data_IF_120322354349
#
_entry.id   IF_120322354349
#
_cell.length_a   1.000
_cell.length_b   1.000
_cell.length_c   1.000
_cell.angle_alpha   90.00
_cell.angle_beta   90.00
_cell.angle_gamma   90.00
#
_symmetry.space_group_name_H-M   'P 1'
#
loop_
_entity.id
_entity.type
_entity.pdbx_description
1 polymer ?
#
# COMPACT_ATOMS: atom_id res chain seq x y z
N UNK A 1 -28.33 -39.97 3.80
CA UNK A 1 -27.62 -38.29 3.80
C UNK A 1 -26.40 -39.03 3.18
N UNK A 2 -26.44 -38.73 2.27
CA UNK A 2 -24.98 -39.20 0.80
C UNK A 2 -23.91 -38.58 1.21
N UNK A 3 -22.73 -39.32 1.04
CA UNK A 3 -21.09 -38.74 1.33
C UNK A 3 -20.91 -38.06 0.49
N UNK A 4 -21.70 -37.61 -0.59
CA UNK A 4 -21.36 -36.35 -1.49
C UNK A 4 -21.79 -35.30 -0.99
N UNK A 5 -22.84 -35.38 -0.51
CA UNK A 5 -23.54 -33.96 0.40
C UNK A 5 -22.74 -33.82 1.25
N UNK A 6 -22.13 -34.59 2.12
CA UNK A 6 -20.98 -34.01 3.02
C UNK A 6 -20.18 -33.90 3.28
N UNK A 7 -19.69 -33.74 1.69
CA UNK A 7 -18.26 -33.40 1.26
C UNK A 7 -18.24 -31.83 1.03
N UNK A 8 -19.27 -32.11 0.01
CA UNK A 8 -19.40 -30.74 -0.66
C UNK A 8 -19.92 -29.36 0.75
N UNK A 9 -20.51 -29.76 1.82
CA UNK A 9 -20.65 -29.40 2.59
C UNK A 9 -19.34 -29.01 3.65
N UNK A 10 -18.14 -30.00 3.87
CA UNK A 10 -17.04 -29.14 4.19
C UNK A 10 -16.45 -28.35 3.19
N UNK A 11 -16.23 -28.64 2.15
CA UNK A 11 -15.90 -28.05 1.14
C UNK A 11 -16.00 -26.43 1.15
N UNK A 12 -17.78 -26.42 1.16
CA UNK A 12 -18.24 -24.71 1.23
C UNK A 12 -17.82 -24.22 2.41
N UNK A 13 -17.33 -24.94 3.90
CA UNK A 13 -17.54 -24.22 5.09
C UNK A 13 -15.37 -23.72 4.90
N UNK A 14 -14.78 -24.76 4.18
CA UNK A 14 -13.43 -24.16 3.56
C UNK A 14 -13.22 -22.97 2.80
N UNK A 15 -14.00 -23.00 1.75
CA UNK A 15 -14.28 -21.67 0.89
C UNK A 15 -14.74 -20.61 1.75
N UNK A 16 -15.34 -20.81 2.69
CA UNK A 16 -15.99 -19.24 2.93
C UNK A 16 -15.01 -19.12 4.72
N UNK A 17 -14.52 -19.83 4.98
CA UNK A 17 -13.32 -19.46 6.23
C UNK A 17 -12.42 -18.93 5.35
N UNK A 18 -11.93 -19.59 4.04
CA UNK A 18 -10.46 -18.54 3.13
C UNK A 18 -11.58 -17.36 2.45
N UNK A 19 -12.74 -17.37 2.25
CA UNK A 19 -13.05 -15.98 1.86
C UNK A 19 -13.06 -15.06 3.51
N UNK A 20 -13.54 -15.66 4.38
CA UNK A 20 -13.43 -14.40 5.59
C UNK A 20 -12.02 -13.92 5.90
N UNK A 21 -10.66 -14.81 5.63
CA UNK A 21 -9.57 -14.66 5.53
C UNK A 21 -9.07 -13.32 4.30
N UNK A 22 -9.53 -13.62 3.72
CA UNK A 22 -9.34 -12.89 2.65
C UNK A 22 -10.17 -11.44 2.85
N UNK A 23 -10.96 -11.30 3.16
CA UNK A 23 -11.91 -10.28 3.58
C UNK A 23 -11.23 -9.19 4.43
N UNK A 24 -10.58 -9.99 5.58
CA UNK A 24 -9.08 -9.34 6.32
C UNK A 24 -8.39 -9.13 6.28
N UNK A 25 -7.58 -9.49 5.07
CA UNK A 25 -6.49 -8.91 4.56
C UNK A 25 -6.54 -8.20 3.41
N UNK A 26 -7.32 -7.95 3.39
CA UNK A 26 -8.10 -6.72 2.41
C UNK A 26 -8.38 -5.48 3.02
N UNK A 27 -8.76 -5.85 4.16
CA UNK A 27 -9.36 -4.69 5.11
C UNK A 27 -7.98 -4.85 5.72
N UNK A 28 -6.71 -5.26 6.08
CA UNK A 28 -5.61 -4.90 6.70
C UNK A 28 -4.37 -3.92 5.56
N UNK A 29 -4.66 -4.56 4.27
CA UNK A 29 -4.16 -3.69 3.17
C UNK A 29 -4.90 -2.14 2.39
N UNK A 30 -6.35 -2.46 3.09
CA UNK A 30 -6.51 -1.24 2.91
C UNK A 30 -5.98 -0.26 4.12
N UNK A 31 -5.90 -0.46 5.35
CA UNK A 31 -5.13 0.22 6.31
C UNK A 31 -3.96 0.98 5.59
N UNK A 32 -3.43 -0.06 5.18
CA UNK A 32 -2.09 0.15 4.76
C UNK A 32 -1.78 0.83 3.73
N UNK A 33 -2.38 0.87 3.06
CA UNK A 33 -2.89 1.87 2.16
C UNK A 33 -3.12 3.24 2.64
N UNK A 34 -3.98 3.05 3.37
CA UNK A 34 -4.41 4.68 4.06
C UNK A 34 -3.06 5.43 4.75
N UNK A 35 -2.48 4.50 5.24
CA UNK A 35 -1.11 5.14 6.14
C UNK A 35 0.08 5.77 5.00
N UNK A 36 -0.09 4.81 4.05
CA UNK A 36 1.13 5.44 2.66
C UNK A 36 0.73 6.52 2.20
N UNK A 37 -0.64 6.77 2.27
CA UNK A 37 -1.31 7.84 1.40
C UNK A 37 -0.51 9.34 2.59
N UNK A 38 -1.29 9.07 4.00
CA UNK A 38 -0.62 9.89 5.22
C UNK A 38 0.15 10.26 5.37
N UNK A 39 1.81 9.18 5.19
CA UNK A 39 2.68 9.44 4.92
C UNK A 39 3.29 10.18 3.66
N UNK A 40 2.91 10.30 2.52
CA UNK A 40 3.19 10.70 1.79
C UNK A 40 2.73 12.38 1.78
N UNK A 41 1.80 12.64 2.56
CA UNK A 41 1.08 14.11 2.72
C UNK A 41 2.16 14.67 3.55
N UNK A 42 2.21 13.83 4.46
CA UNK A 42 3.28 14.04 5.74
C UNK A 42 4.82 14.67 5.42
N UNK A 43 5.48 13.99 4.09
CA UNK A 43 6.38 14.17 3.75
C UNK A 43 6.17 15.10 2.79
N UNK A 44 4.97 15.76 1.99
CA UNK A 44 4.89 16.82 1.26
C UNK A 44 4.72 18.11 1.69
N UNK A 45 4.30 17.81 3.18
CA UNK A 45 4.10 19.37 4.09
C UNK A 45 6.06 19.52 4.50
N UNK A 46 6.44 18.60 4.49
CA UNK A 46 7.87 18.76 5.44
C UNK A 46 8.50 18.87 4.42
N UNK A 47 8.60 18.82 3.00
CA UNK A 47 8.90 19.09 2.13
C UNK A 47 8.77 21.04 1.71
N UNK A 48 7.48 21.66 2.21
CA UNK A 48 7.21 22.74 2.19
C UNK A 48 7.97 23.44 3.14
N UNK A 49 7.96 23.01 4.71
CA UNK A 49 8.39 23.84 5.40
C UNK A 49 9.85 23.71 5.51
N UNK A 50 10.79 22.66 4.90
CA UNK A 50 12.05 23.40 4.84
C UNK A 50 12.41 24.18 3.47
N UNK A 51 11.51 23.77 2.43
CA UNK A 51 11.44 25.58 1.40
C UNK A 51 11.32 26.80 2.12
N UNK A 52 10.76 26.71 2.62
CA UNK A 52 10.32 27.81 3.27
C UNK A 52 11.26 27.90 4.34
N UNK A 53 11.85 27.15 5.38
CA UNK A 53 13.45 27.59 5.90
C UNK A 53 14.27 27.50 5.69
N UNK A 54 14.96 26.70 4.13
CA UNK A 54 16.01 27.41 3.20
C UNK A 54 15.57 28.54 2.58
N UNK A 55 14.60 29.10 2.15
CA UNK A 55 14.67 30.75 1.22
C UNK A 55 14.67 31.61 3.06
N UNK A 56 14.16 31.86 3.79
CA UNK A 56 14.99 32.23 5.02
C UNK A 56 16.26 32.51 5.12
N UNK A 57 17.10 31.24 5.71
CA UNK A 57 18.32 30.56 5.74
C UNK A 57 19.48 31.42 4.77
N UNK A 58 18.44 31.38 3.12
CA UNK A 58 19.15 32.08 2.14
C UNK A 58 19.63 33.43 1.85
N UNK A 59 18.80 33.99 3.00
CA UNK A 59 18.91 35.59 3.44
C UNK A 59 20.29 36.04 4.16
N UNK A 60 20.40 35.16 4.73
CA UNK A 60 21.44 35.40 6.19
C UNK A 60 23.09 34.60 5.61
N UNK A 61 22.93 33.33 5.01
CA UNK A 61 23.94 32.69 4.38
C UNK A 61 24.84 33.86 3.34
N UNK A 62 24.97 35.01 3.57
CA UNK A 62 25.51 36.07 2.87
C UNK A 62 27.31 36.02 3.06
N UNK A 63 27.76 35.39 1.92
CA UNK A 63 29.58 35.55 1.77
C UNK A 63 29.77 33.81 1.03
N UNK A 64 30.59 34.19 0.50
CA UNK A 64 31.47 32.96 -0.27
C UNK A 64 31.12 31.53 0.30
N UNK A 65 32.05 31.68 1.33
CA UNK A 65 32.22 30.17 2.42
C UNK A 65 30.75 29.54 2.77
N UNK A 66 29.85 31.12 2.96
CA UNK A 66 28.59 30.68 4.00
C UNK A 66 27.57 29.93 2.62
N UNK A 67 27.84 30.50 1.41
CA UNK A 67 27.13 30.11 0.13
C UNK A 67 27.11 29.13 -0.20
N UNK A 68 28.49 28.20 -0.60
CA UNK A 68 29.14 26.96 -0.97
C UNK A 68 28.65 26.36 0.09
N UNK A 69 28.34 26.44 1.45
CA UNK A 69 27.77 25.40 2.43
C UNK A 69 26.19 25.80 2.09
N UNK A 70 25.84 26.33 2.12
CA UNK A 70 24.23 25.83 1.64
C UNK A 70 23.88 25.34 0.68
N UNK A 71 24.41 25.35 -0.65
CA UNK A 71 24.59 25.03 -1.61
C UNK A 71 25.02 22.81 -1.55
N UNK A 72 25.85 23.10 -0.63
CA UNK A 72 26.21 21.22 -0.44
C UNK A 72 24.66 20.90 0.49
N UNK A 73 24.68 21.59 1.46
CA UNK A 73 23.61 20.92 2.46
C UNK A 73 21.97 20.81 1.65
N UNK A 74 21.87 21.92 0.84
CA UNK A 74 20.49 21.57 0.06
C UNK A 74 20.71 20.69 -1.30
N UNK A 75 21.85 20.14 -1.70
CA UNK A 75 22.01 18.80 -2.32
C UNK A 75 21.76 17.65 -1.24
N UNK A 76 21.97 17.80 -0.30
CA UNK A 76 22.04 16.55 0.52
C UNK A 76 20.90 16.56 0.92
N UNK A 77 20.25 17.56 1.34
CA UNK A 77 18.50 17.16 1.40
C UNK A 77 17.94 16.94 0.62
N UNK A 78 17.95 17.83 -0.84
CA UNK A 78 18.02 16.88 -2.04
C UNK A 78 17.72 15.44 -2.16
N UNK A 79 18.97 14.80 -2.15
CA UNK A 79 19.31 13.45 -2.19
C UNK A 79 18.12 13.03 -1.16
N UNK A 80 18.73 13.26 -0.17
CA UNK A 80 17.40 12.19 1.18
C UNK A 80 15.98 12.80 0.52
N UNK A 81 15.61 13.51 0.16
CA UNK A 81 14.31 13.35 -0.36
C UNK A 81 13.53 12.75 -1.61
N UNK A 82 14.79 12.05 -2.70
CA UNK A 82 14.69 11.76 -3.68
C UNK A 82 14.74 10.08 -2.75
N UNK A 83 15.22 9.94 -1.98
CA UNK A 83 15.26 8.29 -1.21
C UNK A 83 13.84 8.33 -1.12
N UNK A 84 13.32 9.50 -0.30
CA UNK A 84 12.32 9.24 0.61
C UNK A 84 10.87 9.11 -0.63
N UNK A 85 11.15 9.97 -1.90
CA UNK A 85 9.76 9.33 -2.47
C UNK A 85 9.76 7.91 -3.11
N UNK A 86 11.21 7.75 -3.96
CA UNK A 86 11.31 6.50 -4.02
C UNK A 86 10.58 5.38 -3.00
N UNK A 87 11.08 5.88 -2.31
CA UNK A 87 10.74 4.36 -0.94
C UNK A 87 9.31 4.85 -1.17
N UNK A 88 8.30 6.06 -0.83
CA UNK A 88 6.95 6.10 -0.95
C UNK A 88 6.50 5.69 -2.16
N UNK A 89 7.10 6.00 -3.38
CA UNK A 89 6.33 5.13 -4.41
C UNK A 89 6.54 3.33 -4.76
N UNK A 90 7.89 3.28 -3.82
CA UNK A 90 8.03 1.54 -3.96
C UNK A 90 7.11 1.10 -3.03
N UNK A 91 6.64 1.20 -1.94
CA UNK A 91 5.47 0.92 -1.16
C UNK A 91 4.26 1.18 -1.41
N UNK A 92 3.81 2.01 -2.56
CA UNK A 92 2.40 2.25 -3.18
C UNK A 92 2.16 1.28 -4.59
N UNK A 93 3.04 0.77 -4.77
CA UNK A 93 2.85 -0.33 -5.93
C UNK A 93 2.88 -1.00 -5.79
N UNK A 94 4.25 -1.45 -4.25
CA UNK A 94 3.55 -2.57 -3.28
C UNK A 94 2.22 -3.16 -3.14
N UNK A 95 1.89 -1.93 -2.50
CA UNK A 95 0.33 -2.53 -2.22
C UNK A 95 -0.58 -2.53 -3.19
N UNK A 96 -0.27 -1.82 -4.07
CA UNK A 96 -1.02 -1.57 -5.22
C UNK A 96 -1.25 -3.12 -5.75
N UNK A 97 -0.29 -3.58 -6.29
CA UNK A 97 0.03 -4.91 -7.18
C UNK A 97 -0.46 -6.40 -6.29
N UNK A 98 -0.16 -6.26 -4.45
CA UNK A 98 -0.90 -7.16 -3.50
C UNK A 98 -2.68 -6.62 -3.71
N UNK A 99 -3.10 -5.70 -3.62
CA UNK A 99 -4.73 -5.60 -4.04
C UNK A 99 -5.54 -5.99 -5.79
N UNK A 100 -4.30 -5.74 -6.73
CA UNK A 100 -4.91 -6.47 -7.70
C UNK A 100 -4.81 -7.90 -7.50
N UNK A 101 -3.58 -8.63 -7.14
CA UNK A 101 -3.51 -9.88 -6.85
C UNK A 101 -4.84 -10.51 -6.33
N UNK A 102 -5.25 -10.18 -4.85
CA UNK A 102 -6.44 -10.12 -3.95
C UNK A 102 -7.61 -10.19 -5.06
N UNK A 103 -7.46 -9.19 -5.46
CA UNK A 103 -8.81 -9.14 -6.36
C UNK A 103 -9.18 -9.93 -7.70
N UNK A 104 -8.18 -10.01 -8.40
CA UNK A 104 -8.15 -10.70 -9.50
C UNK A 104 -7.88 -12.30 -9.49
N UNK A 105 -7.06 -12.78 -8.35
CA UNK A 105 -6.99 -13.92 -8.31
C UNK A 105 -7.47 -14.84 -7.64
N UNK A 106 -7.44 -13.95 -6.43
CA UNK A 106 -8.30 -14.57 -5.18
C UNK A 106 -9.73 -14.79 -4.68
N UNK A 107 -10.40 -13.53 -5.00
CA UNK A 107 -11.57 -13.09 -4.28
C UNK A 107 -12.15 -14.11 -5.83
N UNK A 108 -12.09 -13.62 -7.31
CA UNK A 108 -12.79 -13.86 -8.40
C UNK A 108 -13.04 -15.46 -8.49
N UNK A 109 -11.88 -16.38 -8.07
CA UNK A 109 -11.43 -17.92 -8.19
C UNK A 109 -12.61 -18.65 -6.78
N UNK A 110 -12.43 -17.99 -5.76
CA UNK A 110 -13.12 -18.73 -4.47
C UNK A 110 -14.54 -18.03 -5.03
N UNK A 111 -15.17 -17.02 -5.56
CA UNK A 111 -16.68 -17.24 -5.74
C UNK A 111 -17.19 -17.72 -7.20
N UNK A 112 -16.45 -18.24 -7.88
CA UNK A 112 -16.46 -19.19 -8.98
C UNK A 112 -16.53 -20.37 -8.64
N UNK A 113 -15.51 -21.02 -7.26
CA UNK A 113 -15.76 -21.86 -7.15
C UNK A 113 -16.64 -22.81 -6.16
N UNK A 114 -17.45 -21.54 -5.39
CA UNK A 114 -18.84 -21.88 -4.37
C UNK A 114 -19.99 -21.74 -5.36
N UNK A 115 -19.90 -20.74 -6.23
CA UNK A 115 -21.14 -21.21 -7.42
C UNK A 115 -21.18 -22.36 -8.17
N UNK A 116 -20.12 -22.95 -8.12
CA UNK A 116 -20.12 -24.44 -9.22
C UNK A 116 -20.16 -25.51 -7.77
N UNK A 117 -20.42 -24.97 -6.98
CA UNK A 117 -20.70 -26.10 -5.54
C UNK A 117 -22.04 -26.52 -5.34
N UNK A 118 -22.34 -24.69 -5.29
CA UNK A 118 -24.15 -24.46 -4.81
C UNK A 118 -24.74 -24.79 -6.25
N UNK A 119 -24.23 -25.10 -7.25
CA UNK A 119 -25.23 -25.70 -8.43
C UNK A 119 -25.21 -27.22 -7.96
N UNK A 120 -23.63 -27.87 -8.02
CA UNK A 120 -23.79 -29.20 -7.95
C UNK A 120 -24.99 -29.87 -6.35
N UNK A 121 -24.45 -28.76 -5.61
CA UNK A 121 -25.97 -29.64 -4.05
C UNK A 121 -27.34 -29.49 -4.76
N UNK A 122 -27.92 -28.11 -5.22
CA UNK A 122 -28.91 -28.14 -5.55
C UNK A 122 -29.49 -29.28 -6.45
N UNK A 123 -28.89 -29.84 -7.47
CA UNK A 123 -28.96 -30.91 -8.21
C UNK A 123 -29.49 -32.42 -7.79
#
# INVERSE_FOLDING_TARGET
>A
MDTNSQLIEQQLHTLKKQQKELEEALLQLKREQDEQAWLAEDFARVCLEEQESLALLRTVWQGEVARSFSYYLEALHEEEKQRWRKKIQENQAACEQKRQTYQQSIIYQLETKQRALHKEWGQ
#
